data_IF_534781500894
#
_entry.id   IF_534781500894
#
_cell.length_a   1.000
_cell.length_b   1.000
_cell.length_c   1.000
_cell.angle_alpha   90.00
_cell.angle_beta   90.00
_cell.angle_gamma   90.00
#
_symmetry.space_group_name_H-M   'P 1'
#
loop_
_entity.id
_entity.type
_entity.pdbx_description
1 polymer ?
#
# COMPACT_ATOMS: atom_id res chain seq x y z
N UNK A 1 6.11 15.82 -7.83
CA UNK A 1 6.45 14.47 -7.02
C UNK A 1 6.66 15.13 -5.51
N UNK A 2 6.71 14.13 -4.56
CA UNK A 2 7.11 14.59 -2.73
C UNK A 2 7.35 13.69 -2.44
N UNK A 3 8.24 13.78 -1.28
CA UNK A 3 9.52 12.94 -0.85
C UNK A 3 9.35 13.08 0.83
N UNK A 4 8.93 12.36 1.16
CA UNK A 4 8.86 12.34 3.41
C UNK A 4 9.88 11.61 3.58
N UNK A 5 10.94 12.33 4.83
CA UNK A 5 11.58 11.35 5.41
C UNK A 5 10.86 10.75 6.33
N UNK A 6 11.47 9.65 6.66
CA UNK A 6 10.54 8.14 7.80
C UNK A 6 11.69 7.77 8.35
N UNK A 7 11.20 6.86 9.40
CA UNK A 7 12.40 6.58 9.95
C UNK A 7 12.30 6.84 11.44
N UNK A 8 13.23 7.38 12.14
CA UNK A 8 13.26 7.95 13.76
C UNK A 8 12.39 6.46 14.44
N UNK A 9 12.02 7.31 15.15
CA UNK A 9 10.44 6.85 16.15
C UNK A 9 9.81 6.09 15.12
N UNK A 10 9.91 5.99 14.34
CA UNK A 10 8.52 4.81 13.51
C UNK A 10 9.50 3.61 12.97
N UNK A 11 10.67 3.63 12.72
CA UNK A 11 11.40 2.34 12.98
C UNK A 11 11.57 1.36 14.09
N UNK A 12 11.04 2.20 15.25
CA UNK A 12 11.07 1.69 16.79
C UNK A 12 10.37 0.20 16.38
N UNK A 13 10.77 -0.88 17.26
CA UNK A 13 9.84 -1.82 17.45
C UNK A 13 8.73 -1.35 18.20
N UNK A 14 6.99 -2.16 17.20
CA UNK A 14 5.98 -1.71 17.70
C UNK A 14 5.03 -2.90 17.45
N UNK A 15 4.08 -2.95 18.47
CA UNK A 15 2.76 -4.08 17.88
C UNK A 15 1.83 -3.32 16.97
N UNK A 16 1.92 -1.79 16.18
CA UNK A 16 1.13 -1.77 15.38
C UNK A 16 1.32 -2.33 13.96
N UNK A 17 0.44 -2.20 13.46
CA UNK A 17 0.29 -3.01 12.19
C UNK A 17 0.65 -2.09 10.80
N UNK A 18 2.06 -1.51 11.00
CA UNK A 18 2.03 -0.61 9.82
C UNK A 18 3.53 -1.59 8.89
N UNK A 19 3.00 -1.34 7.96
CA UNK A 19 4.54 -2.14 7.02
C UNK A 19 4.85 -1.13 6.13
N UNK A 20 6.17 -1.91 6.11
CA UNK A 20 7.91 -1.01 5.73
C UNK A 20 8.01 0.03 6.76
N UNK A 21 8.23 -0.56 8.01
CA UNK A 21 8.47 0.56 9.35
C UNK A 21 9.74 0.89 9.11
N UNK A 22 10.32 0.28 8.65
CA UNK A 22 12.07 0.72 8.28
C UNK A 22 12.71 1.56 6.75
N UNK A 23 11.59 1.57 6.32
CA UNK A 23 11.89 2.56 4.93
C UNK A 23 12.30 4.13 5.44
N UNK A 24 13.60 4.43 4.97
CA UNK A 24 14.09 5.86 5.14
C UNK A 24 13.08 6.69 4.19
N UNK A 25 12.31 6.40 3.48
CA UNK A 25 11.67 7.61 2.64
C UNK A 25 10.00 6.72 2.22
N UNK A 26 8.85 7.54 2.27
CA UNK A 26 7.57 7.27 1.56
C UNK A 26 7.77 8.84 0.03
N UNK A 27 7.61 8.09 -0.86
CA UNK A 27 6.90 8.92 -2.26
C UNK A 27 5.94 8.43 -2.69
N UNK A 28 5.66 9.78 -3.12
CA UNK A 28 4.17 10.07 -3.48
C UNK A 28 4.47 10.94 -5.53
N UNK A 29 3.84 10.14 -5.62
CA UNK A 29 3.60 11.27 -7.39
C UNK A 29 2.21 11.30 -7.59
N UNK A 30 1.67 12.33 -8.20
CA UNK A 30 0.94 13.36 -8.24
C UNK A 30 0.77 13.98 -9.47
N UNK A 31 -0.31 14.10 -10.15
CA UNK A 31 -0.16 14.64 -11.22
C UNK A 31 -2.15 15.18 -11.77
N UNK A 32 -1.96 16.04 -12.03
CA UNK A 32 -3.26 16.76 -12.13
C UNK A 32 -3.99 15.64 -13.47
N UNK A 33 -5.71 15.96 -13.25
CA UNK A 33 -6.18 14.65 -14.45
C UNK A 33 -6.67 15.52 -15.49
N UNK A 34 -7.05 15.04 -16.32
CA UNK A 34 -8.43 15.68 -17.54
C UNK A 34 -9.46 14.31 -18.16
N UNK A 35 -10.05 14.57 -18.91
CA UNK A 35 -10.97 13.89 -20.03
C UNK A 35 -9.71 13.14 -20.23
N UNK A 36 -8.73 13.38 -20.87
CA UNK A 36 -8.22 12.93 -22.06
C UNK A 36 -6.82 12.69 -21.39
N UNK A 37 -6.12 12.82 -20.72
CA UNK A 37 -5.02 11.82 -19.93
C UNK A 37 -4.61 10.93 -18.99
N UNK A 38 -5.37 10.33 -18.57
CA UNK A 38 -5.47 9.20 -17.13
C UNK A 38 -4.12 8.26 -18.08
N UNK A 39 -4.69 7.66 -19.35
CA UNK A 39 -4.19 6.40 -19.28
C UNK A 39 -1.78 7.34 -19.42
N UNK A 40 -1.83 8.07 -20.01
CA UNK A 40 -0.94 8.53 -20.41
C UNK A 40 -0.21 9.18 -18.84
N UNK A 41 -1.00 9.82 -18.04
CA UNK A 41 -0.28 9.60 -16.95
C UNK A 41 0.14 8.83 -16.36
N UNK A 42 -0.74 7.21 -16.24
CA UNK A 42 -0.52 6.32 -15.51
C UNK A 42 0.67 5.74 -15.71
N UNK A 43 0.62 5.61 -17.05
CA UNK A 43 1.68 5.18 -17.90
C UNK A 43 3.26 5.87 -17.14
N UNK A 44 3.06 7.11 -17.05
CA UNK A 44 4.63 8.22 -16.67
C UNK A 44 4.35 7.87 -15.27
N UNK A 45 3.45 7.22 -14.66
CA UNK A 45 3.67 6.98 -13.17
C UNK A 45 4.21 5.83 -12.90
N UNK A 46 4.13 4.77 -13.54
CA UNK A 46 4.55 3.31 -13.61
C UNK A 46 5.84 3.56 -14.15
N UNK A 47 6.25 3.94 -15.05
CA UNK A 47 7.82 4.57 -15.25
C UNK A 47 8.80 4.80 -14.19
N UNK A 48 8.17 5.81 -13.53
CA UNK A 48 8.69 6.71 -12.60
C UNK A 48 8.98 5.68 -11.31
N UNK A 49 7.84 4.76 -10.75
CA UNK A 49 7.51 3.67 -10.09
C UNK A 49 8.53 2.59 -10.34
N UNK A 50 8.63 2.17 -11.36
CA UNK A 50 9.45 1.12 -11.83
C UNK A 50 11.34 1.47 -11.03
N UNK A 51 11.66 2.88 -11.59
CA UNK A 51 12.97 2.83 -11.32
C UNK A 51 13.57 2.57 -10.28
N UNK A 52 12.84 2.26 -8.74
CA UNK A 52 13.52 1.81 -7.36
C UNK A 52 12.91 0.48 -7.51
N UNK A 53 14.41 -0.06 -7.03
CA UNK A 53 14.50 -1.59 -6.85
C UNK A 53 13.70 -2.51 -5.59
N UNK A 54 13.98 -1.07 -4.25
CA UNK A 54 13.70 -1.74 -3.42
C UNK A 54 12.13 -1.35 -2.72
N UNK A 55 10.90 -1.71 -3.20
CA UNK A 55 9.96 -0.77 -2.79
C UNK A 55 8.55 -1.65 -2.29
N UNK A 56 8.05 -1.29 -1.22
CA UNK A 56 6.89 -1.49 -0.67
C UNK A 56 5.59 -0.54 -1.24
N UNK A 57 4.68 -1.00 -0.93
CA UNK A 57 3.40 -0.52 -0.97
C UNK A 57 2.58 0.61 0.06
N UNK A 58 2.58 1.90 -0.23
CA UNK A 58 2.22 2.77 1.23
C UNK A 58 0.82 3.10 1.11
N UNK A 59 -0.25 2.10 1.13
CA UNK A 59 -2.16 2.36 1.30
C UNK A 59 -2.14 3.46 1.55
N UNK A 60 -1.77 4.25 2.51
CA UNK A 60 -2.55 5.17 3.19
C UNK A 60 -2.67 6.55 2.27
N UNK A 61 -1.55 6.50 1.13
CA UNK A 61 -1.38 7.65 0.03
C UNK A 61 -1.60 7.08 -1.33
N UNK A 62 -2.12 5.52 -1.49
CA UNK A 62 -2.38 5.11 -2.74
C UNK A 62 -3.78 5.20 -3.34
N UNK A 63 -3.66 6.20 -4.38
CA UNK A 63 -4.63 6.46 -5.46
C UNK A 63 -4.95 5.65 -6.41
N UNK A 64 -6.27 5.24 -6.47
CA UNK A 64 -6.70 4.62 -8.11
C UNK A 64 -6.46 3.10 -7.29
N UNK A 65 -6.86 2.35 -7.91
CA UNK A 65 -7.26 0.89 -7.90
C UNK A 65 -5.87 0.19 -7.19
N UNK A 66 -5.63 -0.68 -6.59
CA UNK A 66 -4.79 -1.34 -5.87
C UNK A 66 -4.53 -2.76 -6.03
N UNK A 67 -4.15 -3.80 -6.68
CA UNK A 67 -4.11 -4.91 -7.40
C UNK A 67 -4.16 -5.63 -5.88
N UNK A 68 -4.61 -7.33 -5.84
CA UNK A 68 -4.31 -7.84 -4.30
C UNK A 68 -2.54 -8.43 -4.44
N UNK A 69 -2.34 -8.56 -5.03
CA UNK A 69 -0.65 -8.53 -4.98
C UNK A 69 0.08 -6.89 -4.55
N UNK A 70 -0.25 -5.44 -4.63
CA UNK A 70 0.19 -4.38 -3.49
C UNK A 70 -0.47 -4.05 -2.86
N UNK A 71 -1.64 -4.54 -2.54
CA UNK A 71 -2.47 -4.35 -1.46
C UNK A 71 -1.31 -5.37 -0.48
N UNK A 72 -1.27 -6.65 -0.87
CA UNK A 72 -0.30 -7.72 0.28
C UNK A 72 0.96 -7.29 0.49
N UNK A 73 1.64 -6.27 -0.52
CA UNK A 73 3.40 -5.95 -0.58
C UNK A 73 2.97 -4.96 0.24
N UNK A 74 1.93 -4.30 0.78
CA UNK A 74 1.73 -3.25 1.74
C UNK A 74 2.16 -3.60 3.22
N UNK A 75 2.59 -5.06 3.49
CA UNK A 75 2.76 -5.75 4.73
C UNK A 75 3.66 -6.60 4.76
N UNK A 76 4.39 -6.37 5.83
CA UNK A 76 5.26 -8.32 6.10
C UNK A 76 4.32 -9.48 5.75
N UNK A 77 4.68 -10.29 5.39
CA UNK A 77 4.07 -11.71 5.34
C UNK A 77 3.18 -12.11 6.21
N UNK A 78 3.62 -11.89 7.49
CA UNK A 78 3.18 -12.39 8.75
C UNK A 78 2.46 -11.46 9.29
N UNK A 79 2.25 -10.05 9.16
CA UNK A 79 1.32 -9.69 9.10
C UNK A 79 0.38 -9.41 8.57
N UNK A 80 0.31 -9.49 7.05
CA UNK A 80 -0.77 -9.58 6.15
C UNK A 80 -1.53 -11.07 6.56
N UNK A 81 -0.68 -12.12 7.13
CA UNK A 81 -1.29 -13.21 7.57
C UNK A 81 -2.40 -12.86 8.46
N UNK A 82 -1.98 -12.23 10.06
CA UNK A 82 -2.34 -12.30 10.85
C UNK A 82 -3.81 -11.41 10.53
N UNK A 83 -3.39 -10.21 9.44
CA UNK A 83 -4.93 -9.89 8.91
C UNK A 83 -5.86 -10.79 8.58
N UNK A 84 -5.27 -11.50 7.45
CA UNK A 84 -6.40 -12.52 7.03
C UNK A 84 -7.39 -13.15 7.88
N UNK A 85 -6.63 -13.59 9.09
CA UNK A 85 -7.30 -14.74 10.57
C UNK A 85 -7.74 -13.67 11.31
N UNK A 86 -7.96 -12.15 11.35
CA UNK A 86 -8.66 -11.16 12.13
C UNK A 86 -9.66 -11.37 11.36
N UNK A 87 -9.22 -10.65 9.65
CA UNK A 87 -10.56 -10.77 9.03
C UNK A 87 -11.99 -12.02 9.32
N UNK A 88 -11.21 -13.23 8.97
CA UNK A 88 -11.97 -14.28 9.19
C UNK A 88 -12.74 -14.18 10.55
N UNK A 89 -11.95 -13.62 11.40
CA UNK A 89 -12.76 -13.74 12.75
C UNK A 89 -13.87 -12.81 13.21
N UNK A 90 -13.43 -11.51 12.65
CA UNK A 90 -14.39 -10.31 12.52
C UNK A 90 -15.23 -9.81 11.89
N UNK A 91 -15.02 -10.69 10.32
CA UNK A 91 -16.26 -10.37 9.11
C UNK A 91 -15.65 -11.26 8.22
N UNK A 92 -16.48 -12.76 8.66
CA UNK A 92 -16.57 -14.02 7.63
C UNK A 92 -17.28 -13.82 6.70
N UNK A 93 -17.92 -12.96 6.17
CA UNK A 93 -18.93 -12.54 4.98
C UNK A 93 -18.61 -11.56 3.65
N UNK A 94 -17.08 -11.35 4.63
CA UNK A 94 -16.47 -10.76 3.82
C UNK A 94 -17.31 -8.58 3.55
N UNK A 95 -18.15 -8.71 4.27
CA UNK A 95 -18.83 -6.89 4.16
C UNK A 95 -18.27 -5.85 3.63
N UNK A 96 -17.01 -5.90 4.77
CA UNK A 96 -16.15 -4.62 4.66
C UNK A 96 -14.97 -4.91 3.63
N UNK A 97 -15.25 -4.71 2.47
CA UNK A 97 -14.71 -4.85 1.24
C UNK A 97 -13.83 -4.09 0.51
N UNK A 98 -14.08 -2.68 0.56
CA UNK A 98 -14.49 -1.77 -0.26
C UNK A 98 -12.81 -1.36 0.39
N UNK A 99 -12.39 -0.36 -0.83
CA UNK A 99 -11.12 0.25 -1.10
C UNK A 99 -9.55 -1.21 -1.38
N UNK A 100 -9.06 -0.63 -0.41
CA UNK A 100 -7.67 -2.15 -0.54
C UNK A 100 -8.10 -3.31 0.48
N UNK A 101 -8.91 -4.06 -0.05
CA UNK A 101 -9.80 -5.56 0.59
C UNK A 101 -7.94 -6.48 0.48
N UNK A 102 -8.20 -6.70 2.17
CA UNK A 102 -7.70 -8.01 2.17
C UNK A 102 -8.92 -8.98 2.99
N UNK A 103 -9.27 -10.27 2.19
CA UNK A 103 -9.85 -11.63 2.37
C UNK A 103 -9.36 -12.37 3.65
N UNK A 104 -10.85 -12.88 4.38
CA UNK A 104 -10.84 -13.79 5.45
C UNK A 104 -9.43 -15.02 5.16
N UNK A 105 -8.85 -15.59 6.10
CA UNK A 105 -8.38 -16.60 5.93
C UNK A 105 -9.28 -17.70 5.33
N UNK A 106 -8.86 -19.18 4.55
CA UNK A 106 -9.81 -19.99 3.95
C UNK A 106 -10.12 -20.82 5.15
#
# INVERSE_FOLDING_TARGET
MKVRHLGGALAKPSDALVGHRSAAFALQVLSGLDRDNGDAVGETHRRVLDTQRSRGTFLNNHYGPATAEQVRAAYEPEVYRRLTELKRRYDPANMFRFNHKIPPAG
#
